data_IF_706758068835
#
_entry.id   IF_706758068835
#
_cell.length_a   1.000
_cell.length_b   1.000
_cell.length_c   1.000
_cell.angle_alpha   90.00
_cell.angle_beta   90.00
_cell.angle_gamma   90.00
#
_symmetry.space_group_name_H-M   'P 1'
#
loop_
_entity.id
_entity.type
_entity.pdbx_description
1 polymer ?
#
# COMPACT_ATOMS: atom_id res chain seq x y z
N UNK A 1 36.32 -19.79 0.95
CA UNK A 1 36.22 -20.72 2.38
C UNK A 1 36.61 -19.35 3.14
N UNK A 2 36.25 -18.88 4.24
CA UNK A 2 36.36 -18.40 5.22
C UNK A 2 34.87 -18.54 6.02
N UNK A 3 34.63 -19.44 6.78
CA UNK A 3 34.14 -19.99 8.34
C UNK A 3 34.10 -18.23 9.21
N UNK A 4 33.59 -18.42 10.13
CA UNK A 4 32.22 -18.41 10.52
C UNK A 4 32.47 -18.02 12.31
N UNK A 5 30.95 -18.07 12.42
CA UNK A 5 30.36 -18.19 14.03
C UNK A 5 29.79 -16.38 13.77
N UNK A 6 28.83 -16.49 13.99
CA UNK A 6 28.52 -15.76 15.12
C UNK A 6 27.34 -14.48 15.21
N UNK A 7 26.28 -14.46 14.18
CA UNK A 7 24.88 -14.24 14.98
C UNK A 7 23.96 -14.85 13.88
N UNK A 8 23.19 -14.69 14.83
CA UNK A 8 22.22 -15.30 14.65
C UNK A 8 20.88 -14.06 14.03
N UNK A 9 21.13 -13.64 12.68
CA UNK A 9 20.59 -12.37 12.73
C UNK A 9 19.13 -12.97 11.93
N UNK A 10 18.33 -12.85 12.66
CA UNK A 10 17.13 -12.89 12.47
C UNK A 10 16.68 -13.15 11.14
N UNK A 11 16.37 -13.82 10.08
CA UNK A 11 15.88 -13.59 8.89
C UNK A 11 14.97 -12.37 8.47
N UNK A 12 14.03 -12.34 8.92
CA UNK A 12 13.15 -11.16 9.00
C UNK A 12 13.30 -10.10 9.20
N UNK A 13 15.10 -9.77 9.70
CA UNK A 13 15.42 -8.36 9.79
C UNK A 13 15.53 -7.49 7.97
N UNK A 14 15.37 -6.51 8.51
CA UNK A 14 14.53 -5.38 7.06
C UNK A 14 16.00 -4.48 6.71
N UNK A 15 16.32 -4.18 5.89
CA UNK A 15 17.91 -4.01 4.97
C UNK A 15 17.46 -2.75 4.89
N UNK A 16 18.30 -1.66 4.16
CA UNK A 16 17.70 -0.68 3.35
C UNK A 16 17.28 -0.74 2.13
N UNK A 17 17.72 -1.66 1.52
CA UNK A 17 17.16 -2.52 -0.03
C UNK A 17 15.09 -2.32 0.45
N UNK A 18 14.71 -2.68 1.38
CA UNK A 18 13.80 -2.82 1.62
C UNK A 18 12.90 -1.28 2.04
N UNK A 19 13.73 -0.42 2.62
CA UNK A 19 13.41 0.94 3.19
C UNK A 19 13.22 1.69 1.73
N UNK A 20 14.36 1.27 0.82
CA UNK A 20 14.18 2.01 -0.63
C UNK A 20 13.15 1.45 -1.36
N UNK A 21 12.80 -0.04 -1.28
CA UNK A 21 11.76 -0.17 -2.04
C UNK A 21 10.38 0.29 -2.00
N UNK A 22 9.82 0.87 -0.67
CA UNK A 22 9.05 1.50 0.39
C UNK A 22 8.55 2.62 -0.28
N UNK A 23 10.18 3.68 -0.11
CA UNK A 23 9.87 4.99 -0.53
C UNK A 23 9.52 5.36 -2.12
N UNK A 24 10.24 4.03 -2.74
CA UNK A 24 10.14 4.20 -4.33
C UNK A 24 8.55 4.38 -4.25
N UNK A 25 8.18 3.01 -4.31
CA UNK A 25 6.62 2.54 -4.70
C UNK A 25 5.62 3.90 -4.28
N UNK A 26 5.99 4.10 -2.49
CA UNK A 26 5.21 5.31 -1.91
C UNK A 26 4.79 6.45 -2.85
N UNK A 27 6.52 7.08 -3.23
CA UNK A 27 6.72 8.54 -4.10
C UNK A 27 6.12 8.35 -5.50
N UNK A 28 6.33 6.92 -6.32
CA UNK A 28 5.62 6.82 -7.12
C UNK A 28 3.49 6.93 -7.50
N UNK A 29 3.39 6.13 -6.34
CA UNK A 29 1.93 6.34 -5.91
C UNK A 29 1.59 7.84 -5.57
N UNK A 30 2.32 8.60 -4.96
CA UNK A 30 2.33 10.13 -4.85
C UNK A 30 2.09 10.95 -6.06
N UNK A 31 2.74 10.87 -6.88
CA UNK A 31 3.35 11.50 -8.18
C UNK A 31 2.08 10.87 -8.86
N UNK A 32 2.00 9.74 -9.16
CA UNK A 32 0.46 9.44 -9.95
C UNK A 32 -0.40 9.63 -10.01
N UNK A 33 -0.70 9.84 -8.45
CA UNK A 33 -1.92 10.30 -8.39
C UNK A 33 -2.14 11.85 -8.30
N UNK A 34 -1.12 12.45 -8.10
CA UNK A 34 -1.02 14.29 -8.11
C UNK A 34 -1.18 14.27 -9.27
N UNK A 35 -0.84 14.15 -10.20
CA UNK A 35 -0.74 13.98 -12.10
C UNK A 35 -2.56 13.92 -11.95
N UNK A 36 -3.29 12.61 -11.96
CA UNK A 36 -4.19 12.23 -12.41
C UNK A 36 -5.02 13.09 -12.03
N UNK A 37 -4.76 13.89 -10.75
CA UNK A 37 -5.47 14.72 -9.24
C UNK A 37 -6.02 15.74 -10.01
N UNK A 38 -4.90 16.59 -10.57
CA UNK A 38 -4.71 17.96 -11.34
C UNK A 38 -5.44 17.91 -12.69
N UNK A 39 -5.24 16.71 -13.33
CA UNK A 39 -6.03 16.77 -14.73
C UNK A 39 -7.38 16.83 -14.48
N UNK A 40 -8.29 15.79 -13.68
CA UNK A 40 -9.07 15.61 -12.96
C UNK A 40 -9.62 16.94 -12.46
N UNK A 41 -9.11 18.01 -11.88
CA UNK A 41 -9.13 19.23 -11.32
C UNK A 41 -9.65 20.47 -12.33
N UNK A 42 -7.93 20.19 -13.35
CA UNK A 42 -8.74 20.93 -14.77
C UNK A 42 -9.92 20.46 -15.74
N UNK A 43 -10.20 19.50 -15.62
CA UNK A 43 -11.06 19.05 -16.64
C UNK A 43 -12.61 19.50 -16.27
N UNK A 44 -12.57 19.41 -14.74
CA UNK A 44 -13.98 19.47 -14.00
C UNK A 44 -14.01 21.02 -14.13
N UNK A 45 -12.88 21.78 -13.86
CA UNK A 45 -12.97 22.97 -13.67
C UNK A 45 -13.57 23.59 -15.17
N UNK A 46 -13.04 23.49 -16.05
CA UNK A 46 -12.94 23.59 -18.12
C UNK A 46 -14.69 23.22 -18.14
N UNK A 47 -14.77 21.82 -17.78
CA UNK A 47 -16.06 21.39 -18.49
C UNK A 47 -17.67 21.44 -17.77
N UNK A 48 -17.56 21.82 -16.27
CA UNK A 48 -18.64 21.97 -15.21
C UNK A 48 -19.06 23.74 -15.24
N UNK A 49 -20.26 23.99 -15.26
CA UNK A 49 -20.44 24.93 -14.71
C UNK A 49 -20.01 25.13 -13.29
N UNK A 50 -19.74 26.76 -13.09
CA UNK A 50 -19.14 26.70 -11.72
C UNK A 50 -19.96 26.63 -10.54
N UNK A 51 -20.66 24.96 -10.53
CA UNK A 51 -21.23 24.87 -9.25
C UNK A 51 -19.80 24.54 -8.43
N UNK A 52 -19.81 24.71 -7.27
CA UNK A 52 -18.73 24.69 -6.26
C UNK A 52 -17.60 23.45 -6.62
N UNK A 53 -16.73 23.49 -6.76
CA UNK A 53 -15.93 22.23 -7.12
C UNK A 53 -15.48 21.99 -5.55
N UNK A 54 -15.70 22.72 -4.58
CA UNK A 54 -16.22 22.62 -3.38
C UNK A 54 -17.09 21.55 -2.75
N UNK A 55 -18.16 21.12 -3.44
CA UNK A 55 -18.63 20.22 -2.78
C UNK A 55 -18.53 18.55 -2.94
N UNK A 56 -18.43 18.10 -4.48
CA UNK A 56 -17.52 16.84 -4.79
C UNK A 56 -16.24 16.49 -3.77
N UNK A 57 -15.47 17.70 -3.87
CA UNK A 57 -14.12 17.72 -2.78
C UNK A 57 -14.22 17.78 -1.37
N UNK A 58 -15.03 18.76 -0.71
CA UNK A 58 -15.21 18.87 0.42
C UNK A 58 -15.94 17.23 0.99
N UNK A 59 -16.78 16.24 -0.36
CA UNK A 59 -16.86 15.21 0.12
C UNK A 59 -15.91 14.10 0.15
N UNK A 60 -14.69 14.06 -0.49
CA UNK A 60 -13.88 13.46 -0.74
C UNK A 60 -12.70 13.69 0.35
N UNK A 61 -12.15 14.76 0.91
CA UNK A 61 -11.28 15.37 1.75
C UNK A 61 -12.15 15.28 2.79
N UNK A 62 -13.53 15.62 2.83
CA UNK A 62 -14.31 15.02 4.12
C UNK A 62 -14.22 13.53 4.21
N UNK A 63 -14.69 12.37 2.80
CA UNK A 63 -14.37 11.46 2.94
C UNK A 63 -13.10 10.83 3.97
N UNK A 64 -11.73 11.42 3.35
CA UNK A 64 -10.32 11.71 4.01
C UNK A 64 -10.54 11.86 5.64
N UNK A 65 -11.01 13.08 6.12
CA UNK A 65 -11.06 13.43 7.52
C UNK A 65 -11.76 13.04 8.00
N UNK A 66 -13.07 12.51 7.49
CA UNK A 66 -14.29 11.63 8.36
C UNK A 66 -14.61 10.65 8.49
N UNK A 67 -13.18 9.96 8.26
CA UNK A 67 -13.07 8.87 9.47
C UNK A 67 -12.35 9.17 10.63
N UNK A 68 -11.49 10.74 10.42
CA UNK A 68 -11.44 11.17 11.88
C UNK A 68 -12.64 11.61 12.72
N UNK A 69 -13.35 12.42 11.88
CA UNK A 69 -14.57 13.11 12.47
C UNK A 69 -15.59 12.60 13.05
N UNK A 70 -16.22 11.54 11.90
CA UNK A 70 -16.90 10.51 12.58
C UNK A 70 -16.67 9.68 13.79
N UNK A 71 -15.93 9.37 13.77
CA UNK A 71 -15.09 8.65 14.71
C UNK A 71 -14.55 9.75 15.97
N UNK A 72 -14.80 11.24 15.30
CA UNK A 72 -14.36 12.32 16.61
C UNK A 72 -15.31 12.55 17.31
N UNK A 73 -17.04 11.98 16.83
CA UNK A 73 -18.04 12.35 17.79
C UNK A 73 -18.20 11.01 18.85
N UNK A 74 -17.36 10.22 18.50
CA UNK A 74 -17.45 9.03 19.97
C UNK A 74 -15.83 8.88 20.63
N UNK A 75 -15.14 9.11 20.32
CA UNK A 75 -13.55 9.33 20.55
C UNK A 75 -12.70 10.43 20.14
N UNK A 76 -11.88 10.79 21.06
CA UNK A 76 -10.95 12.10 20.80
C UNK A 76 -9.87 11.90 20.00
N UNK A 77 -10.11 13.04 18.98
CA UNK A 77 -9.05 12.78 17.78
C UNK A 77 -7.77 12.36 18.03
N UNK A 78 -6.95 12.48 18.63
CA UNK A 78 -5.66 11.74 19.16
C UNK A 78 -6.13 10.68 19.28
N UNK A 79 -6.63 9.81 19.57
CA UNK A 79 -7.41 8.61 19.84
C UNK A 79 -7.32 7.75 18.15
N UNK A 80 -8.37 8.83 17.70
CA UNK A 80 -8.53 8.34 16.08
C UNK A 80 -7.54 8.11 15.27
N UNK A 81 -7.07 9.20 15.74
CA UNK A 81 -5.33 9.32 14.66
C UNK A 81 -4.85 7.74 14.92
N UNK A 82 -4.44 7.49 16.09
CA UNK A 82 -3.67 6.61 16.40
C UNK A 82 -4.29 5.10 16.21
N UNK A 83 -5.26 5.11 16.19
CA UNK A 83 -5.95 3.42 16.05
C UNK A 83 -6.00 3.43 14.44
N UNK A 84 -6.60 4.35 13.39
CA UNK A 84 -6.51 4.23 11.85
C UNK A 84 -5.20 4.04 11.73
N UNK A 85 -3.96 4.37 12.06
CA UNK A 85 -3.06 4.79 11.50
C UNK A 85 -2.13 2.97 12.55
N UNK A 86 -2.25 2.87 13.63
CA UNK A 86 -2.51 1.71 14.22
C UNK A 86 -2.08 0.58 13.91
N UNK A 87 -3.58 0.74 13.05
CA UNK A 87 -3.97 -0.94 12.47
C UNK A 87 -3.94 -1.05 10.86
N UNK A 88 -3.05 0.31 10.67
CA UNK A 88 -2.31 0.06 8.73
C UNK A 88 -1.51 -0.47 9.02
N UNK A 89 -0.17 0.23 10.06
CA UNK A 89 0.63 -0.45 10.27
C UNK A 89 0.62 -1.77 10.86
N UNK A 90 -0.84 -2.23 11.48
CA UNK A 90 -0.57 -4.06 12.29
C UNK A 90 -1.05 -4.28 10.67
N UNK A 91 -2.15 -4.18 9.79
CA UNK A 91 -2.46 -5.01 8.52
C UNK A 91 -0.91 -4.68 7.88
N UNK A 92 -0.02 -3.87 7.89
CA UNK A 92 1.46 -4.06 6.45
C UNK A 92 1.88 -5.03 7.71
N UNK A 93 2.13 -5.06 8.68
CA UNK A 93 3.18 -6.27 9.21
C UNK A 93 2.64 -8.01 9.49
N UNK A 94 1.71 -7.78 10.19
CA UNK A 94 0.88 -9.12 10.41
C UNK A 94 0.17 -9.40 9.24
N UNK A 95 -0.97 -8.56 8.54
CA UNK A 95 -1.76 -8.75 7.89
C UNK A 95 -1.32 -9.46 6.42
N UNK A 96 0.27 -9.02 6.37
CA UNK A 96 1.09 -10.06 5.44
C UNK A 96 0.81 -11.33 5.33
N UNK A 97 1.59 -11.45 6.88
CA UNK A 97 1.72 -12.81 6.69
C UNK A 97 0.21 -14.00 6.96
N UNK A 98 -0.54 -13.05 7.79
CA UNK A 98 -2.13 -13.67 7.92
C UNK A 98 -2.84 -14.04 6.32
N UNK A 99 -2.60 -12.94 5.48
CA UNK A 99 -3.00 -13.25 3.96
C UNK A 99 -2.24 -14.47 3.61
N UNK A 100 -1.15 -14.89 3.87
CA UNK A 100 -0.80 -16.57 3.24
C UNK A 100 -2.01 -17.45 3.33
N UNK A 101 -3.13 -17.56 4.21
CA UNK A 101 -3.96 -17.50 4.29
C UNK A 101 -5.16 -18.64 2.69
N UNK A 102 -5.13 -17.14 1.80
CA UNK A 102 -5.34 -17.63 0.74
C UNK A 102 -5.08 -18.62 0.03
N UNK A 103 -3.72 -19.16 0.43
CA UNK A 103 -3.66 -20.54 -0.15
C UNK A 103 -4.16 -21.86 0.39
N UNK A 104 -4.61 -21.67 1.55
CA UNK A 104 -5.29 -22.55 1.99
C UNK A 104 -6.66 -23.21 1.54
N UNK A 105 -7.45 -21.61 1.34
CA UNK A 105 -8.25 -21.07 0.56
C UNK A 105 -8.41 -21.42 -0.88
N UNK A 106 -7.63 -21.32 -1.85
CA UNK A 106 -7.95 -21.64 -2.77
C UNK A 106 -7.04 -23.07 -3.08
N UNK A 107 -6.42 -24.31 -2.61
CA UNK A 107 -6.53 -25.38 -2.63
C UNK A 107 -7.92 -25.78 -2.20
N UNK A 108 -8.25 -25.57 -1.45
CA UNK A 108 -9.19 -25.90 -0.82
C UNK A 108 -10.95 -25.90 -1.69
N UNK A 109 -10.40 -25.01 -2.67
CA UNK A 109 -11.23 -24.41 -3.89
C UNK A 109 -11.01 -25.27 -4.74
N UNK A 110 -9.88 -25.67 -5.23
CA UNK A 110 -9.36 -26.43 -6.28
C UNK A 110 -10.29 -28.16 -5.74
N UNK A 111 -9.85 -28.71 -4.44
CA UNK A 111 -9.98 -29.75 -4.24
C UNK A 111 -11.50 -29.90 -4.17
N UNK A 112 -12.60 -29.01 -4.39
CA UNK A 112 -14.28 -29.32 -4.21
C UNK A 112 -14.82 -29.55 -5.72
N UNK A 113 -13.86 -28.80 -6.53
CA UNK A 113 -13.90 -28.62 -8.12
C UNK A 113 -14.24 -30.21 -8.65
N UNK A 114 -13.92 -31.01 -8.76
CA UNK A 114 -14.02 -32.48 -9.39
C UNK A 114 -16.16 -32.52 -9.28
N UNK A 115 -15.99 -32.31 -7.72
CA UNK A 115 -17.21 -32.90 -7.13
C UNK A 115 -18.54 -32.03 -7.75
N UNK A 116 -18.48 -30.68 -7.56
CA UNK A 116 -19.48 -29.15 -8.18
C UNK A 116 -19.03 -29.57 -9.86
N UNK A 117 -19.95 -29.75 -10.83
CA UNK A 117 -19.52 -29.73 -12.09
C UNK A 117 -19.88 -28.54 -12.17
N UNK A 118 -21.32 -27.89 -12.14
CA UNK A 118 -21.80 -26.51 -12.21
C UNK A 118 -21.22 -25.16 -11.74
N UNK A 119 -20.43 -25.26 -10.50
CA UNK A 119 -19.82 -24.61 -10.00
C UNK A 119 -18.14 -24.30 -10.77
N UNK A 120 -17.44 -25.65 -11.37
CA UNK A 120 -16.19 -25.37 -11.75
C UNK A 120 -16.47 -25.02 -13.09
N UNK A 121 -17.78 -25.30 -14.02
CA UNK A 121 -17.47 -24.81 -15.16
C UNK A 121 -17.89 -23.36 -15.24
N UNK A 122 -18.67 -22.54 -14.04
CA UNK A 122 -19.11 -21.01 -13.39
C UNK A 122 -17.43 -20.26 -13.45
N UNK A 123 -17.20 -20.92 -12.56
CA UNK A 123 -15.78 -20.79 -11.80
C UNK A 123 -14.45 -20.19 -13.28
N UNK A 124 -14.38 -21.61 -13.97
CA UNK A 124 -13.46 -21.71 -15.30
C UNK A 124 -13.33 -20.62 -16.38
N UNK A 125 -14.79 -20.57 -16.30
CA UNK A 125 -15.80 -19.13 -17.25
C UNK A 125 -14.81 -18.17 -16.92
N UNK A 126 -15.22 -17.57 -15.57
CA UNK A 126 -14.77 -16.50 -14.89
C UNK A 126 -13.17 -16.18 -15.17
N UNK A 127 -12.34 -17.66 -14.52
CA UNK A 127 -10.67 -17.33 -14.49
C UNK A 127 -10.18 -17.09 -15.91
N UNK A 128 -10.67 -18.21 -17.15
CA UNK A 128 -10.44 -17.55 -18.04
C UNK A 128 -10.74 -15.98 -18.93
N UNK A 129 -12.12 -15.40 -18.31
CA UNK A 129 -12.59 -14.18 -18.61
C UNK A 129 -11.40 -13.01 -18.30
N UNK A 130 -10.93 -13.71 -16.57
CA UNK A 130 -10.12 -12.65 -15.69
C UNK A 130 -8.35 -13.04 -16.49
N UNK A 131 -8.07 -14.21 -17.19
CA UNK A 131 -6.58 -14.70 -17.82
C UNK A 131 -5.84 -13.38 -18.16
N UNK A 132 -6.50 -12.44 -19.40
CA UNK A 132 -5.65 -11.05 -20.00
C UNK A 132 -4.90 -10.16 -19.21
N UNK A 133 -6.08 -9.85 -18.26
CA UNK A 133 -5.70 -9.22 -17.23
C UNK A 133 -4.74 -9.98 -16.17
N UNK A 134 -4.88 -11.18 -15.91
CA UNK A 134 -3.87 -11.62 -15.42
C UNK A 134 -2.49 -11.93 -15.72
N UNK A 135 -2.37 -12.00 -17.10
CA UNK A 135 -1.20 -12.46 -18.06
C UNK A 135 -0.35 -10.76 -18.39
N UNK A 136 -1.25 -9.80 -18.17
CA UNK A 136 -0.58 -8.38 -18.02
C UNK A 136 -0.01 -8.10 -16.80
N UNK A 137 -0.41 -8.70 -16.01
CA UNK A 137 -0.06 -8.32 -14.37
C UNK A 137 1.23 -9.51 -14.53
N UNK A 138 1.49 -10.39 -14.58
CA UNK A 138 2.64 -10.86 -14.76
C UNK A 138 3.82 -10.42 -15.37
N UNK A 139 2.87 -9.68 -16.74
CA UNK A 139 3.84 -9.25 -17.35
C UNK A 139 4.92 -7.90 -16.97
N UNK A 140 4.03 -7.46 -16.23
CA UNK A 140 4.75 -5.56 -15.40
C UNK A 140 5.45 -6.22 -14.06
N UNK A 141 4.77 -7.72 -13.68
CA UNK A 141 5.56 -7.67 -12.17
C UNK A 141 7.31 -8.89 -12.56
N UNK A 142 6.52 -9.36 -14.04
CA UNK A 142 8.36 -9.81 -14.42
C UNK A 142 8.91 -8.87 -14.80
N UNK A 143 8.70 -7.90 -15.66
CA UNK A 143 9.71 -6.89 -15.72
C UNK A 143 9.79 -6.11 -14.30
N UNK A 144 9.65 -5.86 -13.41
CA UNK A 144 10.02 -5.10 -12.36
C UNK A 144 10.45 -5.91 -11.13
N UNK A 145 10.62 -7.69 -11.05
CA UNK A 145 11.62 -8.43 -10.68
C UNK A 145 11.83 -9.95 -11.62
N UNK A 146 13.19 -9.19 -12.26
CA UNK A 146 13.18 -10.46 -13.05
C UNK A 146 13.79 -11.68 -12.22
N UNK A 147 13.87 -11.76 -10.93
CA UNK A 147 13.49 -13.21 -10.32
C UNK A 147 12.85 -14.24 -11.29
N UNK A 148 11.70 -13.82 -11.28
CA UNK A 148 10.42 -14.17 -11.36
C UNK A 148 9.78 -14.86 -13.04
N UNK A 149 11.51 -14.69 -13.83
CA UNK A 149 11.39 -15.36 -14.92
C UNK A 149 12.12 -16.75 -14.66
N UNK A 150 12.44 -16.81 -13.90
CA UNK A 150 13.08 -18.06 -13.01
C UNK A 150 12.14 -19.16 -13.13
N UNK A 151 11.11 -19.18 -12.60
CA UNK A 151 9.20 -19.68 -12.80
C UNK A 151 9.45 -20.15 -14.53
N UNK A 152 9.79 -21.28 -14.92
CA UNK A 152 9.80 -21.55 -16.18
C UNK A 152 8.49 -22.02 -16.56
N UNK A 153 7.71 -21.47 -17.66
CA UNK A 153 6.94 -22.17 -18.41
C UNK A 153 6.84 -23.90 -18.47
N UNK A 154 6.42 -24.77 -17.45
CA UNK A 154 6.30 -26.05 -18.22
C UNK A 154 5.10 -26.59 -18.75
N UNK A 155 4.90 -26.32 -20.09
CA UNK A 155 4.09 -26.29 -20.88
C UNK A 155 3.42 -28.06 -21.10
N UNK A 156 3.90 -29.03 -19.66
CA UNK A 156 3.53 -30.31 -19.72
C UNK A 156 2.42 -30.59 -19.00
N UNK A 157 1.38 -29.89 -18.93
CA UNK A 157 0.35 -30.54 -18.08
C UNK A 157 -0.03 -31.73 -18.70
N UNK A 158 -0.19 -33.32 -17.92
CA UNK A 158 -0.56 -33.83 -18.26
C UNK A 158 -2.08 -34.07 -18.13
N UNK A 159 -2.87 -34.97 -19.04
CA UNK A 159 -4.13 -35.19 -18.57
C UNK A 159 -4.35 -35.55 -17.47
N UNK A 160 -5.14 -35.62 -16.76
CA UNK A 160 -5.79 -36.16 -15.70
C UNK A 160 -5.08 -35.25 -13.95
N UNK A 161 -4.90 -33.99 -14.64
CA UNK A 161 -4.31 -33.25 -13.28
C UNK A 161 -5.44 -32.55 -12.58
N UNK A 162 -4.93 -32.08 -11.59
CA UNK A 162 -6.22 -30.88 -10.63
C UNK A 162 -6.47 -30.01 -11.48
N UNK A 163 -5.53 -29.54 -12.20
CA UNK A 163 -5.30 -27.76 -13.30
C UNK A 163 -6.19 -28.29 -14.41
N UNK A 164 -6.96 -29.05 -15.08
CA UNK A 164 -8.16 -29.61 -15.45
C UNK A 164 -10.03 -29.08 -14.95
N UNK A 165 -9.32 -28.99 -14.09
CA UNK A 165 -10.99 -28.03 -13.57
C UNK A 165 -10.18 -26.67 -13.13
N UNK A 166 -9.60 -26.09 -13.56
CA UNK A 166 -9.26 -24.78 -13.21
C UNK A 166 -8.75 -23.63 -14.90
N UNK A 167 -9.27 -22.39 -15.05
CA UNK A 167 -9.24 -21.60 -15.85
C UNK A 167 -7.44 -21.07 -16.05
N UNK A 168 -6.73 -21.66 -15.34
CA UNK A 168 -5.18 -21.14 -15.27
C UNK A 168 -4.50 -22.75 -14.68
N UNK A 169 -3.24 -22.98 -15.72
CA UNK A 169 -2.42 -23.94 -15.21
C UNK A 169 -1.43 -23.86 -13.74
N UNK A 170 -0.39 -24.50 -13.85
CA UNK A 170 0.30 -24.84 -12.90
C UNK A 170 1.20 -23.57 -12.91
N UNK A 171 1.55 -23.06 -14.02
CA UNK A 171 2.68 -21.80 -14.69
C UNK A 171 1.89 -20.75 -13.62
N UNK A 172 0.68 -20.89 -14.16
CA UNK A 172 -0.25 -19.36 -13.76
C UNK A 172 0.02 -19.48 -12.21
N UNK A 173 -0.56 -20.29 -11.38
CA UNK A 173 -0.72 -20.65 -10.15
C UNK A 173 0.43 -20.30 -9.53
N UNK A 174 1.46 -20.76 -10.25
CA UNK A 174 2.94 -20.52 -9.50
C UNK A 174 3.14 -19.08 -9.29
N UNK A 175 3.23 -18.61 -10.63
CA UNK A 175 3.00 -17.18 -10.59
C UNK A 175 2.04 -16.10 -9.61
N UNK A 176 0.71 -16.52 -9.96
CA UNK A 176 0.16 -15.90 -8.71
C UNK A 176 0.43 -16.11 -7.00
N UNK A 177 1.01 -17.50 -6.97
CA UNK A 177 1.40 -17.62 -5.55
C UNK A 177 3.18 -16.85 -5.27
N UNK A 178 3.52 -16.63 -6.02
CA UNK A 178 5.40 -16.08 -6.14
C UNK A 178 4.51 -13.91 -6.01
N UNK A 179 3.55 -13.65 -6.48
CA UNK A 179 2.78 -12.24 -6.15
C UNK A 179 1.84 -11.85 -5.10
N UNK A 180 1.46 -13.05 -4.38
CA UNK A 180 0.62 -13.20 -3.66
C UNK A 180 0.39 -12.37 -2.19
N UNK A 181 2.21 -12.93 -1.65
CA UNK A 181 2.43 -12.10 -0.67
C UNK A 181 2.51 -10.84 -0.31
N UNK A 182 2.99 -10.06 -1.66
CA UNK A 182 3.48 -8.66 -2.13
C UNK A 182 1.96 -7.81 -1.58
N UNK A 183 0.60 -8.93 -1.89
CA UNK A 183 -0.14 -7.76 -2.19
C UNK A 183 -0.63 -6.68 -1.13
N UNK A 184 -0.71 -7.29 0.41
CA UNK A 184 -0.71 -6.87 1.37
C UNK A 184 0.15 -5.03 1.41
N UNK A 185 1.33 -5.30 1.51
CA UNK A 185 2.28 -4.28 1.44
C UNK A 185 1.93 -3.06 0.31
N UNK A 186 2.13 -3.98 -0.79
CA UNK A 186 1.82 -2.94 -1.98
C UNK A 186 0.36 -2.35 -2.15
N UNK A 187 -0.73 -2.34 -1.70
CA UNK A 187 -1.77 -2.03 -1.54
C UNK A 187 -1.73 -1.11 -0.05
N UNK A 188 -1.26 -0.90 0.56
CA UNK A 188 -0.64 -0.08 1.63
C UNK A 188 -0.10 1.43 1.16
N UNK A 189 0.90 0.76 0.36
CA UNK A 189 1.95 1.62 -0.10
C UNK A 189 0.91 2.84 -1.62
N UNK A 190 0.26 1.87 -2.03
CA UNK A 190 -0.28 2.39 -2.84
C UNK A 190 -1.75 3.56 -2.38
N UNK A 191 -2.28 2.66 -1.44
CA UNK A 191 -3.33 3.89 -0.96
C UNK A 191 -3.29 4.69 -0.27
N UNK A 192 -2.22 4.91 0.68
CA UNK A 192 -1.61 5.99 1.28
C UNK A 192 -0.80 6.97 0.11
N UNK A 193 -0.39 6.47 -0.35
CA UNK A 193 0.55 7.70 -1.32
C UNK A 193 -0.15 8.12 -2.44
N UNK A 194 -1.41 7.60 -3.05
CA UNK A 194 -2.55 8.11 -3.70
C UNK A 194 -2.93 8.68 -2.59
N UNK A 195 -3.83 8.93 -1.70
CA UNK A 195 -3.98 10.02 -0.54
C UNK A 195 -3.64 11.10 -0.49
N UNK A 196 -2.12 10.80 -0.44
CA UNK A 196 -1.36 11.87 -0.36
C UNK A 196 -1.11 12.82 -1.33
N UNK A 197 -0.79 12.22 -2.13
CA UNK A 197 -0.95 12.69 -3.78
C UNK A 197 -2.27 13.34 -3.94
N UNK A 198 -3.22 13.11 -3.98
CA UNK A 198 -4.69 13.43 -4.11
C UNK A 198 -4.76 14.69 -2.89
N UNK A 199 -4.42 14.80 -2.05
CA UNK A 199 -4.57 15.95 -0.68
C UNK A 199 -3.40 16.82 -1.32
N UNK A 200 -2.07 16.65 -1.68
CA UNK A 200 -1.02 17.61 -2.41
C UNK A 200 -2.23 18.75 -3.54
N UNK A 201 -2.62 17.58 -4.38
CA UNK A 201 -3.70 18.05 -5.23
C UNK A 201 -4.25 19.42 -5.33
N UNK A 202 -5.10 19.13 -3.94
CA UNK A 202 -6.14 20.01 -4.26
C UNK A 202 -5.55 20.97 -2.88
N UNK A 203 -4.68 21.10 -2.51
CA UNK A 203 -4.12 22.18 -1.76
C UNK A 203 -3.89 23.44 -2.74
N UNK A 204 -2.61 22.40 -3.69
CA UNK A 204 -2.42 23.25 -5.19
C UNK A 204 -3.47 23.98 -5.86
N UNK A 205 -4.68 23.12 -6.37
CA UNK A 205 -5.47 23.43 -6.96
C UNK A 205 -6.39 24.95 -6.47
N UNK A 206 -6.54 24.85 -5.38
CA UNK A 206 -7.72 25.96 -4.34
C UNK A 206 -6.42 27.02 -3.88
N UNK A 207 -5.04 26.80 -3.69
CA UNK A 207 -4.34 27.66 -3.75
C UNK A 207 -3.84 28.87 -5.36
N UNK A 208 -4.14 27.73 -6.70
CA UNK A 208 -4.27 28.66 -7.45
C UNK A 208 -5.34 29.36 -8.07
N UNK A 209 -6.61 28.67 -7.44
CA UNK A 209 -7.95 29.70 -7.52
C UNK A 209 -8.04 30.89 -6.56
N UNK A 210 -7.71 30.30 -5.03
CA UNK A 210 -7.50 31.50 -4.19
C UNK A 210 -6.98 32.45 -4.61
N UNK A 211 -5.86 32.32 -4.77
CA UNK A 211 -4.51 33.18 -5.21
C UNK A 211 -5.18 34.23 -6.73
N UNK A 212 -5.98 33.97 -7.66
CA UNK A 212 -6.27 33.86 -8.51
C UNK A 212 -7.33 34.83 -8.35
N UNK A 213 -8.26 34.60 -7.19
CA UNK A 213 -9.46 35.21 -6.95
C UNK A 213 -8.75 36.83 -5.77
N UNK A 214 -7.98 36.57 -5.32
CA UNK A 214 -7.35 37.69 -4.48
C UNK A 214 -6.39 38.80 -5.40
N UNK A 215 -5.59 38.13 -6.14
CA UNK A 215 -4.66 38.92 -7.35
C UNK A 215 -4.67 38.60 -8.69
N UNK A 216 -5.74 38.13 -9.45
CA UNK A 216 -5.88 37.65 -10.75
C UNK A 216 -5.09 36.77 -11.13
N UNK A 217 -4.16 37.21 -12.37
CA UNK A 217 -3.26 35.84 -12.73
C UNK A 217 -1.99 36.16 -12.42
N UNK A 218 -1.33 37.32 -11.49
CA UNK A 218 -0.20 37.10 -10.77
C UNK A 218 -0.42 36.59 -9.19
N UNK A 219 -1.62 36.40 -8.82
CA UNK A 219 -2.13 35.50 -7.60
C UNK A 219 -1.60 34.37 -8.18
N UNK A 220 -1.56 33.45 -9.04
CA UNK A 220 -2.03 32.13 -9.54
C UNK A 220 -0.84 31.42 -8.42
N UNK A 221 0.10 32.04 -8.19
CA UNK A 221 1.73 31.66 -8.35
C UNK A 221 1.90 31.83 -6.59
N UNK A 222 1.50 32.70 -6.28
CA UNK A 222 1.31 33.36 -4.69
C UNK A 222 0.73 32.59 -4.06
N UNK A 223 -0.62 32.48 -4.70
CA UNK A 223 -1.95 31.14 -3.89
C UNK A 223 -0.87 29.54 -4.03
N UNK A 224 -0.68 29.41 -4.72
CA UNK A 224 -0.08 28.08 -4.74
C UNK A 224 1.35 27.25 -3.58
N UNK A 225 1.82 28.75 -3.94
CA UNK A 225 3.38 28.69 -3.05
C UNK A 225 2.60 28.72 -1.47
N UNK A 226 1.71 29.44 -1.18
CA UNK A 226 1.16 29.77 0.20
C UNK A 226 0.31 28.23 0.13
N UNK A 227 -0.40 27.41 -0.37
CA UNK A 227 -1.43 26.30 -0.06
C UNK A 227 0.06 25.47 0.17
N UNK A 228 0.81 25.12 -0.73
CA UNK A 228 1.86 24.08 -0.72
C UNK A 228 2.74 23.96 0.57
N UNK A 229 2.99 25.75 0.66
CA UNK A 229 3.48 25.91 2.21
C UNK A 229 2.64 25.13 3.54
N UNK A 230 1.69 25.95 3.11
CA UNK A 230 0.86 25.07 4.44
C UNK A 230 0.35 24.00 4.51
N UNK A 231 0.31 23.30 3.29
CA UNK A 231 -0.01 21.93 3.35
C UNK A 231 1.94 21.29 3.85
N UNK A 232 3.01 21.59 3.36
CA UNK A 232 3.69 20.93 3.85
C UNK A 232 3.78 21.38 5.44
N UNK A 233 3.36 22.90 6.35
CA UNK A 233 3.89 22.90 7.64
C UNK A 233 2.87 22.25 8.58
N UNK A 234 1.71 21.72 7.78
CA UNK A 234 0.20 21.42 8.44
C UNK A 234 0.34 20.05 8.61
N UNK A 235 1.52 19.40 7.65
CA UNK A 235 2.17 17.74 7.55
C UNK A 235 3.33 17.39 7.99
N UNK A 236 4.14 18.60 8.37
CA UNK A 236 5.20 18.15 8.96
C UNK A 236 5.33 17.45 10.37
N UNK A 237 4.46 17.82 10.83
CA UNK A 237 4.29 17.10 12.24
C UNK A 237 3.80 15.80 12.31
N UNK A 238 2.70 15.32 11.32
CA UNK A 238 2.70 14.30 11.38
C UNK A 238 3.33 13.32 10.86
N UNK A 239 3.80 13.60 9.22
CA UNK A 239 4.43 13.21 8.31
C UNK A 239 5.67 12.94 8.84
N UNK A 240 6.89 13.86 9.54
CA UNK A 240 7.83 13.31 10.13
C UNK A 240 7.82 11.85 10.82
N UNK A 241 7.11 11.74 10.93
CA UNK A 241 6.87 10.70 11.66
C UNK A 241 5.99 9.29 11.65
N UNK A 242 4.91 9.83 11.45
CA UNK A 242 4.04 9.08 10.63
C UNK A 242 4.22 7.97 9.36
N UNK A 243 4.55 9.16 8.33
CA UNK A 243 5.20 8.53 7.01
C UNK A 243 6.30 7.44 7.06
N UNK A 244 7.45 7.94 7.26
CA UNK A 244 8.53 7.04 8.16
C UNK A 244 8.16 5.50 8.40
N UNK A 245 6.81 5.80 9.73
CA UNK A 245 6.83 4.68 10.21
C UNK A 245 5.88 3.28 9.45
N UNK A 246 5.01 3.90 8.76
CA UNK A 246 4.07 3.14 8.08
C UNK A 246 5.21 3.00 6.81
N UNK A 247 5.88 3.35 6.58
CA UNK A 247 6.64 3.17 5.34
C UNK A 247 7.64 2.01 6.20
N UNK A 248 8.20 1.73 7.09
CA UNK A 248 9.07 1.00 8.00
C UNK A 248 8.15 -0.30 8.15
N UNK A 249 6.60 0.25 8.69
CA UNK A 249 5.95 -0.82 8.89
C UNK A 249 5.50 -1.67 7.83
N UNK A 250 5.53 -1.33 5.93
CA UNK A 250 5.38 -1.93 4.85
C UNK A 250 6.53 -2.20 4.55
N UNK A 251 7.76 -1.82 5.39
CA UNK A 251 9.43 -2.56 4.67
C UNK A 251 9.25 -3.73 5.45
N UNK A 252 8.85 -4.22 6.50
CA UNK A 252 8.65 -5.40 7.61
C UNK A 252 8.01 -6.36 6.59
N UNK A 253 6.27 -5.87 6.56
CA UNK A 253 5.99 -6.57 5.73
C UNK A 253 6.24 -7.36 3.72
N UNK A 254 7.01 -6.48 3.73
CA UNK A 254 7.66 -6.50 1.86
C UNK A 254 8.99 -7.60 2.08
N UNK A 255 9.29 -7.24 3.21
CA UNK A 255 10.66 -8.16 3.60
C UNK A 255 9.85 -9.87 3.81
N UNK A 256 9.33 -9.70 4.72
CA UNK A 256 8.51 -11.01 4.66
C UNK A 256 7.91 -11.46 3.17
N UNK A 257 7.27 -11.01 2.32
CA UNK A 257 6.90 -11.01 0.98
C UNK A 257 8.23 -11.59 0.00
N UNK A 258 9.04 -10.87 0.44
CA UNK A 258 10.14 -11.47 -0.10
C UNK A 258 10.67 -12.59 -0.47
N UNK A 259 10.90 -13.06 1.12
CA UNK A 259 11.24 -14.29 1.71
C UNK A 259 10.09 -15.33 0.77
N UNK A 260 8.82 -15.40 1.25
CA UNK A 260 7.89 -15.76 1.03
C UNK A 260 7.89 -16.61 -0.42
N UNK A 261 7.71 -15.22 -1.42
CA UNK A 261 7.90 -15.26 -3.03
C UNK A 261 9.09 -15.83 -3.36
N UNK A 262 10.32 -16.27 -2.80
CA UNK A 262 11.51 -16.79 -3.00
C UNK A 262 11.41 -18.38 -2.93
N UNK A 263 10.77 -18.39 -2.07
CA UNK A 263 10.75 -19.63 -1.09
C UNK A 263 9.83 -20.77 -2.32
N UNK A 264 8.85 -19.64 -3.02
CA UNK A 264 8.34 -20.60 -3.86
C UNK A 264 9.32 -20.52 -5.37
N UNK A 265 10.50 -20.20 -5.48
CA UNK A 265 11.18 -20.86 -6.78
C UNK A 265 12.51 -21.50 -6.14
N UNK A 266 12.89 -20.81 -5.01
CA UNK A 266 14.06 -22.06 -4.30
C UNK A 266 13.61 -23.36 -4.06
N UNK A 267 12.66 -23.41 -3.90
CA UNK A 267 11.82 -25.06 -2.67
C UNK A 267 11.53 -25.69 -4.20
N UNK A 268 11.28 -24.45 -5.31
CA UNK A 268 10.04 -25.64 -6.43
C UNK A 268 8.28 -25.40 -5.60
N UNK A 269 7.95 -24.68 -4.70
CA UNK A 269 6.72 -24.97 -4.54
C UNK A 269 5.29 -24.63 -5.49
N UNK A 270 4.74 -25.64 -5.32
CA UNK A 270 3.42 -25.81 -5.94
C UNK A 270 3.71 -26.11 -7.56
N UNK A 271 4.51 -27.38 -7.86
CA UNK A 271 4.67 -28.32 -8.71
C UNK A 271 3.97 -29.40 -8.58
N UNK A 272 3.32 -29.91 -8.29
CA UNK A 272 2.72 -30.77 -8.02
C UNK A 272 1.30 -30.60 -9.19
N UNK A 273 0.91 -31.68 -8.78
CA UNK A 273 -0.43 -32.82 -9.80
C UNK A 273 -1.48 -32.84 -9.03
N UNK A 274 -1.15 -33.00 -7.87
CA UNK A 274 -2.19 -33.81 -6.59
C UNK A 274 -2.54 -32.63 -5.92
N UNK A 275 -3.81 -32.52 -5.05
CA UNK A 275 -3.83 -32.00 -4.25
C UNK A 275 -3.39 -32.12 -2.62
N UNK A 276 -2.79 -33.26 -2.77
CA UNK A 276 -1.96 -33.89 -1.39
C UNK A 276 -0.67 -33.02 -1.07
N UNK A 277 0.18 -32.87 -2.45
CA UNK A 277 1.45 -32.01 -2.83
C UNK A 277 1.22 -30.31 -2.29
N UNK A 278 0.13 -30.23 -3.39
CA UNK A 278 -0.13 -28.68 -2.65
C UNK A 278 -0.63 -27.91 -1.64
N UNK A 279 -0.94 -29.20 -0.86
CA UNK A 279 -1.64 -28.74 0.92
C UNK A 279 -0.34 -29.13 1.49
N UNK A 280 0.90 -29.87 1.33
CA UNK A 280 1.95 -30.02 1.73
C UNK A 280 3.10 -28.94 1.32
N UNK A 281 2.93 -27.99 0.27
CA UNK A 281 3.65 -26.83 -0.21
C UNK A 281 2.93 -26.05 0.93
N UNK A 282 1.36 -25.87 0.62
CA UNK A 282 1.00 -25.22 1.67
C UNK A 282 1.61 -24.85 3.25
N UNK A 283 1.80 -26.08 3.29
CA UNK A 283 2.24 -26.65 5.22
C UNK A 283 3.54 -25.76 5.19
N UNK A 284 4.58 -26.04 4.60
CA UNK A 284 5.48 -25.49 4.58
C UNK A 284 5.41 -23.72 4.80
N UNK A 285 5.21 -23.21 3.71
CA UNK A 285 4.58 -21.75 3.71
C UNK A 285 3.95 -21.09 5.09
N UNK A 286 2.90 -22.03 5.59
CA UNK A 286 2.61 -21.28 6.85
C UNK A 286 3.30 -21.65 7.99
N UNK A 287 4.21 -23.19 8.43
CA UNK A 287 4.58 -22.73 9.05
C UNK A 287 6.40 -21.72 8.76
N UNK A 288 7.01 -20.95 7.77
CA UNK A 288 7.09 -19.83 7.62
C UNK A 288 6.46 -17.91 8.00
N UNK A 289 5.37 -18.68 8.05
CA UNK A 289 4.69 -17.49 8.30
C UNK A 289 4.47 -17.90 9.59
N UNK A 290 4.10 -18.70 10.24
CA UNK A 290 4.09 -19.00 11.90
C UNK A 290 5.31 -18.60 12.07
N UNK A 291 6.50 -19.03 11.71
CA UNK A 291 7.65 -18.49 12.39
C UNK A 291 7.93 -17.05 12.63
N UNK A 292 7.77 -16.20 11.46
CA UNK A 292 7.34 -15.06 11.07
C UNK A 292 6.58 -14.36 12.13
N UNK A 293 5.19 -14.79 12.55
CA UNK A 293 4.28 -13.83 13.08
C UNK A 293 4.55 -14.19 14.93
N UNK A 294 5.33 -15.15 15.34
CA UNK A 294 5.84 -15.61 16.54
C UNK A 294 7.24 -14.71 16.25
N UNK A 295 7.83 -14.16 15.93
CA UNK A 295 9.15 -13.66 15.61
C UNK A 295 9.53 -12.48 16.94
N UNK A 296 10.72 -12.77 17.80
CA UNK A 296 10.52 -11.93 18.41
C UNK A 296 10.97 -10.45 17.94
N UNK A 297 11.59 -10.15 16.64
CA UNK A 297 11.77 -9.24 15.67
C UNK A 297 10.47 -8.54 15.43
N UNK A 298 9.74 -9.37 15.11
CA UNK A 298 8.39 -8.79 14.74
C UNK A 298 8.31 -7.85 15.52
N UNK A 299 7.30 -8.87 16.56
CA UNK A 299 6.89 -8.19 17.75
C UNK A 299 7.43 -6.84 18.52
N UNK A 300 9.13 -7.01 18.63
CA UNK A 300 9.92 -5.57 18.52
C UNK A 300 9.45 -4.74 17.80
N UNK A 301 9.25 -5.09 16.64
CA UNK A 301 9.09 -3.51 15.61
C UNK A 301 7.71 -3.44 15.57
N UNK A 302 6.84 -3.85 15.68
CA UNK A 302 5.11 -3.47 15.82
C UNK A 302 5.15 -3.06 17.19
N UNK A 303 5.99 -3.02 18.51
CA UNK A 303 5.52 -2.32 19.38
C UNK A 303 6.25 -0.99 19.27
N UNK A 304 7.58 -0.72 18.67
CA UNK A 304 8.52 -0.01 18.72
C UNK A 304 7.37 1.22 17.34
N UNK A 305 6.89 0.52 15.95
CA UNK A 305 5.74 1.38 15.28
C UNK A 305 4.35 1.96 16.56
N UNK A 306 3.92 1.41 16.98
CA UNK A 306 2.77 1.55 18.24
C UNK A 306 3.16 2.61 18.35
N UNK A 307 4.36 3.06 19.40
CA UNK A 307 4.74 3.21 20.52
C UNK A 307 4.75 4.78 19.27
N UNK A 308 5.69 4.70 17.97
CA UNK A 308 6.57 5.74 17.02
C UNK A 308 5.02 6.70 17.04
N UNK A 309 3.80 5.52 16.42
CA UNK A 309 2.34 5.97 15.97
C UNK A 309 1.70 6.84 16.91
N UNK A 310 1.77 6.34 18.47
CA UNK A 310 1.20 7.64 19.29
C UNK A 310 1.67 8.85 19.80
N UNK A 311 3.26 8.48 20.02
CA UNK A 311 3.98 10.13 19.75
C UNK A 311 3.41 10.69 18.64
N UNK A 312 3.31 10.60 17.37
CA UNK A 312 3.55 11.38 16.35
C UNK A 312 1.69 11.95 16.36
N UNK A 313 0.55 10.94 16.41
CA UNK A 313 -0.99 11.54 16.90
C UNK A 313 -0.72 12.66 18.00
N UNK A 314 -0.11 11.96 19.30
CA UNK A 314 -0.43 13.38 20.63
C UNK A 314 0.46 14.63 19.78
N UNK A 315 1.85 14.72 19.01
CA UNK A 315 2.43 16.01 18.43
C UNK A 315 1.18 16.25 17.01
N UNK A 316 0.26 15.44 16.62
CA UNK A 316 -0.54 16.19 15.97
C UNK A 316 -1.68 16.66 16.26
N UNK A 317 -1.95 16.52 17.28
CA UNK A 317 -3.50 16.72 18.26
C UNK A 317 -2.84 18.09 19.39
N UNK A 318 -1.67 18.35 19.81
CA UNK A 318 -1.29 18.76 20.89
C UNK A 318 -0.43 20.52 20.36
N UNK A 319 0.53 19.93 19.30
CA UNK A 319 1.60 20.44 19.15
C UNK A 319 1.62 21.51 17.53
N UNK A 320 1.20 20.47 16.58
CA UNK A 320 0.58 21.19 15.32
C UNK A 320 0.49 22.18 15.06
N UNK A 321 -0.86 22.66 15.49
CA UNK A 321 -1.10 23.90 15.49
C UNK A 321 -0.80 25.36 16.46
N UNK A 322 0.23 25.02 17.15
CA UNK A 322 0.79 25.87 17.50
C UNK A 322 2.38 26.30 16.57
N UNK A 323 2.63 25.05 15.97
CA UNK A 323 3.96 25.11 14.82
C UNK A 323 3.45 26.20 13.70
N UNK A 324 1.67 25.71 13.24
CA UNK A 324 1.31 26.15 12.04
C UNK A 324 1.24 27.79 12.45
N UNK A 325 0.62 27.60 13.58
CA UNK A 325 0.52 29.48 14.02
C UNK A 325 1.53 30.41 13.88
N UNK A 326 2.69 29.79 14.22
CA UNK A 326 3.71 30.53 14.53
C UNK A 326 4.79 30.57 13.00
N UNK A 327 4.56 29.71 12.06
CA UNK A 327 5.27 29.32 11.33
C UNK A 327 4.33 30.59 9.81
N UNK A 328 3.07 30.21 10.01
CA UNK A 328 1.83 30.90 9.44
C UNK A 328 2.54 32.95 9.83
N UNK A 329 2.56 33.53 11.12
CA UNK A 329 3.03 34.36 11.78
C UNK A 329 4.20 34.76 11.04
N UNK A 330 5.19 34.13 10.68
CA UNK A 330 6.70 34.53 10.12
C UNK A 330 6.32 34.65 8.67
N UNK A 331 5.01 33.89 7.56
CA UNK A 331 5.16 34.17 6.10
C UNK A 331 4.71 35.33 6.37
N UNK A 332 3.54 35.70 6.75
CA UNK A 332 2.34 36.62 6.62
C UNK A 332 3.13 38.20 6.92
N UNK A 333 4.37 37.80 7.76
CA UNK A 333 5.03 38.99 8.13
C UNK A 333 6.17 39.44 7.33
N UNK A 334 6.52 38.06 6.44
CA UNK A 334 7.30 38.22 4.92
C UNK A 334 6.59 38.77 4.01
N UNK A 335 5.49 38.12 3.87
CA UNK A 335 4.66 38.76 2.67
C UNK A 335 3.80 39.98 2.35
N UNK A 336 3.55 40.69 4.03
CA UNK A 336 2.96 42.14 4.25
C UNK A 336 3.81 43.32 3.20
N UNK A 337 4.93 42.97 3.19
CA UNK A 337 5.58 44.40 2.41
C UNK A 337 5.45 44.34 0.72
N UNK A 338 5.10 42.85 0.66
CA UNK A 338 4.47 42.59 -1.04
C UNK A 338 3.23 43.15 -1.30
N UNK A 339 2.73 43.22 -0.50
CA UNK A 339 0.87 43.69 -0.43
C UNK A 339 0.87 45.35 -0.11
N UNK A 340 1.81 45.83 0.19
CA UNK A 340 2.23 47.17 0.95
C UNK A 340 2.09 48.33 -1.09
#
# INVERSE_FOLDING_TARGET
MRNGEGQNINRFNIGTKDIVWTCRVFILSVFCAFILAMIAYILTFVFAEPEPVSELIMSTASAATSKVEVTSNYINPMWAIFFFNGLAACCAVIGTGLFMIVHKLLIGDISMRPRNRHYASLSILMEKTMMPVYRLLIGIASALDPDMSQIKNENNEKADTIWQYCGYGKYEYRMFSYMLPYTVPLMILIVNGMLMGILLAFFTFNGAITGFELFRTKGILLGVFYNVVYFFISIIPHGIIEIPTILVAAAIGYHFAYIQAHDVIKNKLFTGDDIESLLTDSRYIFETTKEYLLSAYMWKMVVLIIVALLIAAYIETYVTLGIVDKVMMIIDGNIEPFFG
#
